data_IF_680381267952
#
_entry.id   IF_680381267952
#
_cell.length_a   1.000
_cell.length_b   1.000
_cell.length_c   1.000
_cell.angle_alpha   90.00
_cell.angle_beta   90.00
_cell.angle_gamma   90.00
#
_symmetry.space_group_name_H-M   'P 1'
#
loop_
_entity.id
_entity.type
_entity.pdbx_description
1 polymer ?
#
# COMPACT_ATOMS: atom_id res chain seq x y z
N UNK A 1 -6.75 24.07 2.73
CA UNK A 1 -5.83 23.33 1.83
C UNK A 1 -5.04 22.73 2.96
N UNK A 2 -5.07 21.20 2.86
CA UNK A 2 -4.05 20.14 3.98
C UNK A 2 -2.81 19.94 3.23
N UNK A 3 -1.88 20.38 4.13
CA UNK A 3 -0.41 20.06 3.54
C UNK A 3 0.03 19.08 4.30
N UNK A 4 1.29 18.24 3.90
CA UNK A 4 1.47 16.72 4.32
C UNK A 4 3.15 17.12 3.59
N UNK A 5 4.63 16.81 3.91
CA UNK A 5 5.69 15.88 3.31
C UNK A 5 5.34 15.04 1.84
N UNK A 6 4.26 14.18 2.58
CA UNK A 6 4.53 12.56 1.65
C UNK A 6 2.89 12.36 1.66
N UNK A 7 2.24 12.52 0.71
CA UNK A 7 1.06 11.65 0.38
C UNK A 7 1.21 10.53 -0.47
N UNK A 8 -0.04 9.79 0.31
CA UNK A 8 -0.73 8.56 -0.04
C UNK A 8 -1.31 8.52 -0.55
N UNK A 9 -1.95 7.77 -2.02
CA UNK A 9 -3.38 7.71 -2.64
C UNK A 9 -3.76 6.35 -2.46
N UNK A 10 -4.36 6.08 -1.61
CA UNK A 10 -5.21 4.29 -1.97
C UNK A 10 -4.86 4.19 -0.16
N UNK A 11 -5.17 3.91 0.17
CA UNK A 11 -5.68 2.45 1.73
C UNK A 11 -5.69 1.45 1.98
N UNK A 12 -5.09 0.70 0.80
CA UNK A 12 -4.66 -0.57 0.15
C UNK A 12 -3.65 -1.28 1.29
N UNK A 13 -2.89 -2.57 1.14
CA UNK A 13 -1.78 -3.00 2.06
C UNK A 13 -1.07 -2.38 1.56
N UNK A 14 -0.51 -1.92 -0.06
CA UNK A 14 0.68 -1.11 -0.47
C UNK A 14 0.43 -0.04 0.35
N UNK A 15 -0.61 0.96 0.41
CA UNK A 15 -0.64 2.08 0.38
C UNK A 15 -0.29 2.24 2.42
N UNK A 16 -1.39 1.84 2.83
CA UNK A 16 -0.90 1.57 4.60
C UNK A 16 0.58 1.05 4.47
N UNK A 17 1.06 0.22 4.22
CA UNK A 17 2.40 -0.68 4.65
C UNK A 17 3.61 0.84 4.23
N UNK A 18 3.11 1.40 2.84
CA UNK A 18 4.15 2.59 2.37
C UNK A 18 3.91 3.53 3.84
N UNK A 19 3.00 3.70 4.13
CA UNK A 19 2.93 5.00 5.00
C UNK A 19 3.26 4.90 6.03
N UNK A 20 3.52 3.83 6.70
CA UNK A 20 3.88 3.27 8.33
C UNK A 20 5.33 3.46 7.63
N UNK A 21 6.30 2.53 7.07
CA UNK A 21 7.73 2.98 6.37
C UNK A 21 7.78 4.25 6.66
N UNK A 22 7.10 4.83 5.57
CA UNK A 22 7.82 6.09 5.58
C UNK A 22 8.19 7.28 6.83
N UNK A 23 6.83 6.74 7.54
CA UNK A 23 6.91 7.49 8.67
C UNK A 23 7.48 7.06 9.87
N UNK A 24 8.26 5.73 9.94
CA UNK A 24 9.03 5.36 10.81
C UNK A 24 10.43 5.96 10.27
N UNK A 25 10.61 5.26 9.25
CA UNK A 25 11.63 5.96 8.30
C UNK A 25 12.08 7.26 8.85
N UNK A 26 11.49 8.54 8.63
CA UNK A 26 11.48 9.66 8.60
C UNK A 26 10.65 10.88 10.01
N UNK A 27 11.21 10.30 11.16
CA UNK A 27 10.21 10.80 12.06
C UNK A 27 10.06 12.21 11.89
N UNK A 28 9.29 12.67 12.29
CA UNK A 28 8.68 14.38 12.18
C UNK A 28 8.17 14.62 10.77
N UNK A 29 8.21 14.14 9.71
CA UNK A 29 7.20 14.40 8.81
C UNK A 29 6.00 13.95 8.74
N UNK A 30 5.19 14.54 7.73
CA UNK A 30 3.69 14.21 7.91
C UNK A 30 3.77 13.67 6.89
N UNK A 31 2.49 12.42 7.28
CA UNK A 31 2.27 11.31 6.04
C UNK A 31 0.53 11.08 6.78
N UNK A 32 0.20 11.57 5.12
CA UNK A 32 -0.90 11.37 5.23
C UNK A 32 -1.89 9.98 3.64
N UNK A 33 -2.34 9.46 4.19
CA UNK A 33 -3.22 8.76 3.27
C UNK A 33 -4.31 9.55 3.10
N UNK A 34 -4.49 8.92 1.49
CA UNK A 34 -5.88 9.49 1.05
C UNK A 34 -6.32 8.41 0.39
N UNK A 35 -8.13 7.85 0.91
CA UNK A 35 -8.79 6.79 0.46
C UNK A 35 -9.88 7.62 0.08
N UNK A 36 -10.31 7.14 -1.09
CA UNK A 36 -11.53 7.18 -1.76
C UNK A 36 -12.84 6.65 -1.30
N UNK A 37 -12.83 5.75 -0.63
CA UNK A 37 -13.85 4.48 -0.32
C UNK A 37 -14.15 5.51 1.23
N UNK A 38 -15.26 4.93 2.27
CA UNK A 38 -15.19 4.73 3.50
C UNK A 38 -14.31 3.62 4.12
N UNK A 39 -13.64 2.57 3.29
CA UNK A 39 -13.30 1.43 4.35
C UNK A 39 -12.01 1.24 3.81
N UNK A 40 -10.89 1.58 4.67
CA UNK A 40 -9.70 1.10 4.86
C UNK A 40 -9.49 -0.63 4.74
N UNK A 41 -8.65 -1.06 3.30
CA UNK A 41 -7.82 -2.16 4.12
C UNK A 41 -8.39 -3.61 3.58
N UNK A 42 -9.73 -3.00 2.21
CA UNK A 42 -11.22 -3.55 2.03
C UNK A 42 -10.84 -4.84 1.25
N UNK A 43 -9.47 -5.07 0.34
CA UNK A 43 -9.26 -5.99 -0.13
C UNK A 43 -8.40 -7.11 0.86
N UNK A 44 -7.50 -6.86 1.45
CA UNK A 44 -6.95 -7.44 2.80
C UNK A 44 -7.82 -8.02 3.44
N UNK A 45 -9.07 -7.51 3.64
CA UNK A 45 -10.15 -8.00 4.69
C UNK A 45 -10.97 -9.44 3.93
N UNK A 46 -11.24 -9.05 2.71
CA UNK A 46 -11.53 -10.16 2.12
C UNK A 46 -10.59 -11.38 1.36
N UNK A 47 -9.57 -11.01 1.16
CA UNK A 47 -8.26 -11.93 1.00
C UNK A 47 -8.31 -13.07 1.54
N UNK A 48 -7.66 -14.14 1.15
CA UNK A 48 -7.65 -15.30 1.60
C UNK A 48 -8.80 -16.16 2.05
N UNK A 49 -10.12 -15.93 1.51
CA UNK A 49 -11.37 -16.13 2.33
C UNK A 49 -11.95 -15.64 3.50
N UNK A 50 -11.31 -14.52 3.63
CA UNK A 50 -11.25 -13.57 4.90
C UNK A 50 -10.46 -13.85 6.05
N UNK A 51 -9.19 -14.66 5.41
CA UNK A 51 -8.24 -14.94 6.66
C UNK A 51 -6.87 -13.91 6.25
N UNK A 52 -6.89 -13.45 5.51
CA UNK A 52 -5.93 -12.69 5.05
C UNK A 52 -4.37 -13.69 4.28
N UNK A 53 -4.18 -14.51 3.20
CA UNK A 53 -2.95 -14.63 2.92
C UNK A 53 -2.09 -14.25 2.66
N UNK A 54 -1.20 -13.57 3.55
CA UNK A 54 -0.25 -12.68 4.16
C UNK A 54 1.32 -12.46 3.08
N UNK A 55 1.23 -13.86 3.10
CA UNK A 55 2.45 -14.04 2.11
C UNK A 55 2.58 -15.26 1.71
N UNK A 56 4.15 -16.01 1.24
CA UNK A 56 4.47 -17.23 1.05
C UNK A 56 5.84 -17.75 1.61
N UNK A 57 6.07 -19.01 2.07
CA UNK A 57 7.23 -19.59 2.45
C UNK A 57 8.50 -19.70 1.14
N UNK A 58 8.09 -19.22 0.71
CA UNK A 58 9.08 -19.16 -0.48
C UNK A 58 10.11 -17.83 -0.25
N UNK A 59 11.71 -18.37 0.07
CA UNK A 59 12.61 -17.55 0.68
C UNK A 59 13.59 -17.07 -0.02
N UNK A 60 13.96 -17.21 -1.55
CA UNK A 60 14.66 -17.02 -2.19
C UNK A 60 13.65 -16.20 -3.06
N UNK A 61 14.59 -14.78 -3.48
CA UNK A 61 13.64 -13.81 -3.91
C UNK A 61 13.81 -14.59 -5.87
N UNK A 62 14.76 -15.31 -6.26
CA UNK A 62 14.46 -15.90 -7.75
C UNK A 62 13.84 -16.68 -7.74
N UNK A 63 13.56 -17.41 -6.91
CA UNK A 63 12.01 -18.64 -7.35
C UNK A 63 10.75 -17.61 -6.93
N UNK A 64 10.91 -16.99 -5.95
CA UNK A 64 9.54 -16.13 -5.58
C UNK A 64 8.66 -15.40 -7.00
N UNK A 65 10.03 -14.64 -7.65
CA UNK A 65 9.79 -14.06 -8.65
C UNK A 65 9.17 -14.51 -9.88
N UNK A 66 9.00 -16.02 -9.99
CA UNK A 66 8.69 -16.93 -10.75
C UNK A 66 7.20 -17.13 -10.85
N UNK A 67 6.55 -16.89 -9.64
CA UNK A 67 4.91 -16.84 -9.56
C UNK A 67 4.81 -15.34 -10.05
N UNK A 68 5.68 -14.32 -10.33
CA UNK A 68 5.26 -13.16 -10.75
C UNK A 68 5.71 -12.88 -12.54
N UNK A 69 4.93 -13.43 -13.54
CA UNK A 69 5.72 -13.08 -14.67
C UNK A 69 5.30 -11.72 -15.45
N UNK A 70 4.42 -11.08 -15.07
CA UNK A 70 4.55 -9.79 -15.23
C UNK A 70 5.34 -8.62 -13.99
N UNK A 71 6.29 -8.33 -14.24
CA UNK A 71 7.01 -7.28 -13.61
C UNK A 71 8.33 -7.96 -12.79
N UNK A 72 8.50 -9.69 -13.46
CA UNK A 72 9.76 -10.17 -12.28
C UNK A 72 10.55 -9.22 -12.25
N UNK A 73 11.10 -8.89 -13.20
CA UNK A 73 12.67 -8.11 -13.42
C UNK A 73 12.96 -7.14 -12.18
N UNK A 74 11.46 -6.33 -11.77
CA UNK A 74 11.71 -4.83 -11.09
C UNK A 74 11.48 -5.51 -9.82
N UNK A 75 10.45 -6.54 -9.80
CA UNK A 75 10.08 -7.23 -7.83
C UNK A 75 11.09 -8.17 -7.64
N UNK A 76 12.52 -8.44 -8.41
CA UNK A 76 13.60 -9.16 -7.92
C UNK A 76 14.42 -8.02 -6.78
N UNK A 77 14.20 -7.42 -7.37
CA UNK A 77 15.31 -5.64 -6.85
C UNK A 77 14.35 -5.68 -4.99
N UNK A 78 12.72 -5.42 -5.69
CA UNK A 78 12.53 -5.04 -4.51
C UNK A 78 11.98 -6.18 -3.52
N UNK A 79 12.00 -7.39 -3.68
CA UNK A 79 12.21 -8.75 -2.87
C UNK A 79 13.84 -9.33 -2.22
N UNK A 80 14.61 -8.70 -2.78
CA UNK A 80 16.31 -8.71 -2.19
C UNK A 80 15.62 -8.04 -1.13
N UNK A 81 15.36 -6.35 -1.47
CA UNK A 81 15.50 -5.42 -0.44
C UNK A 81 14.44 -6.05 0.90
N UNK A 82 12.71 -5.85 0.55
CA UNK A 82 11.81 -6.81 1.45
C UNK A 82 11.19 -7.94 0.73
N UNK A 83 11.57 -9.13 1.54
CA UNK A 83 10.79 -10.02 0.91
C UNK A 83 10.10 -11.11 1.83
N UNK A 84 9.61 -12.06 1.77
CA UNK A 84 8.35 -13.08 2.48
C UNK A 84 9.12 -13.26 4.17
N UNK A 85 10.65 -13.78 4.57
CA UNK A 85 11.30 -13.24 5.78
C UNK A 85 10.71 -12.55 6.12
N UNK A 86 11.41 -10.88 6.09
CA UNK A 86 11.12 -9.36 5.99
C UNK A 86 9.65 -9.07 6.15
N UNK A 87 8.55 -10.35 5.29
CA UNK A 87 7.54 -9.60 5.75
C UNK A 87 6.52 -10.53 7.23
N UNK A 88 7.23 -11.54 7.40
CA UNK A 88 6.81 -12.43 8.41
C UNK A 88 7.64 -11.89 9.81
N UNK A 89 9.04 -11.43 10.03
CA UNK A 89 9.42 -10.54 11.01
C UNK A 89 8.87 -9.21 11.52
N UNK A 90 8.36 -8.55 10.60
CA UNK A 90 7.52 -7.44 10.52
C UNK A 90 6.54 -7.38 11.14
N UNK A 91 5.48 -8.35 10.94
CA UNK A 91 4.24 -8.86 11.39
C UNK A 91 4.49 -9.45 13.12
N UNK A 92 5.94 -10.26 12.96
CA UNK A 92 6.12 -10.53 14.04
C UNK A 92 6.60 -9.49 15.41
N UNK A 93 7.61 -8.92 14.79
CA UNK A 93 8.10 -7.94 15.76
C UNK A 93 6.18 -6.80 16.36
N UNK A 94 5.32 -7.00 15.73
CA UNK A 94 4.24 -6.07 15.75
C UNK A 94 3.35 -7.33 16.52
N UNK A 95 3.65 -8.46 17.10
CA UNK A 95 2.73 -8.74 17.57
C UNK A 95 1.72 -10.08 16.80
N UNK A 96 2.19 -10.37 15.71
CA UNK A 96 1.36 -11.08 15.03
C UNK A 96 2.12 -12.27 14.04
N UNK A 97 1.60 -13.58 14.61
CA UNK A 97 2.19 -14.41 14.43
C UNK A 97 1.73 -15.33 13.55
N UNK A 98 2.44 -15.87 12.57
CA UNK A 98 1.62 -16.53 11.23
C UNK A 98 2.56 -17.97 10.93
N UNK A 99 1.06 -18.47 10.40
CA UNK A 99 1.63 -19.92 10.42
C UNK A 99 1.59 -19.93 8.83
N UNK A 100 2.29 -21.60 8.45
CA UNK A 100 2.20 -21.83 6.79
C UNK A 100 1.25 -23.16 6.56
N UNK A 101 0.13 -22.87 5.72
CA UNK A 101 -0.14 -24.45 4.88
C UNK A 101 1.08 -24.67 4.27
N UNK A 102 0.07 -26.39 3.74
CA UNK A 102 0.71 -26.81 3.02
C UNK A 102 1.58 -26.84 1.49
N UNK A 103 0.77 -25.56 1.20
CA UNK A 103 0.92 -24.86 -0.12
C UNK A 103 1.91 -24.14 -0.05
N UNK A 104 2.35 -23.84 0.90
CA UNK A 104 3.11 -22.62 1.40
C UNK A 104 2.76 -21.43 1.81
N UNK A 105 1.10 -21.17 1.53
CA UNK A 105 0.74 -19.61 2.04
C UNK A 105 0.67 -19.85 2.97
N UNK A 106 0.81 -18.28 3.56
CA UNK A 106 1.11 -17.91 4.94
C UNK A 106 -0.05 -17.47 5.66
N UNK A 107 -0.64 -17.19 7.01
CA UNK A 107 -1.85 -16.62 7.55
C UNK A 107 -1.49 -16.47 9.20
N UNK A 108 -2.14 -15.60 9.53
CA UNK A 108 -2.41 -15.39 10.77
C UNK A 108 -2.70 -16.21 11.72
N UNK A 109 -1.97 -17.04 12.58
CA UNK A 109 -2.81 -17.58 13.74
C UNK A 109 -4.18 -17.85 13.73
N UNK A 110 -5.07 -16.62 13.81
CA UNK A 110 -6.13 -16.20 14.00
C UNK A 110 -6.69 -17.06 13.45
N UNK A 111 -6.63 -17.02 12.03
CA UNK A 111 -7.06 -17.67 10.72
C UNK A 111 -8.22 -16.17 10.29
N UNK A 112 -7.75 -14.66 11.19
CA UNK A 112 -8.71 -13.66 10.67
C UNK A 112 -8.14 -12.36 9.72
N UNK A 113 -8.17 -12.07 9.03
CA UNK A 113 -7.83 -10.99 8.40
C UNK A 113 -7.88 -9.74 9.42
N UNK A 114 -8.97 -9.50 9.96
CA UNK A 114 -9.31 -8.38 10.89
C UNK A 114 -8.14 -8.20 12.12
N UNK A 115 -7.19 -9.39 12.29
CA UNK A 115 -5.50 -9.57 13.05
C UNK A 115 -4.86 -8.45 12.10
N UNK A 116 -4.55 -8.95 10.86
CA UNK A 116 -3.61 -8.30 9.50
C UNK A 116 -3.93 -6.48 10.00
N UNK A 117 -5.40 -6.35 9.76
CA UNK A 117 -5.71 -5.27 9.48
C UNK A 117 -5.58 -4.27 10.79
N UNK A 118 -5.97 -4.77 12.11
CA UNK A 118 -5.59 -4.36 13.43
C UNK A 118 -4.34 -3.65 14.06
N UNK A 119 -3.38 -4.71 13.16
CA UNK A 119 -1.99 -4.37 13.01
C UNK A 119 -1.43 -3.27 12.28
N UNK A 120 -2.01 -3.55 10.87
CA UNK A 120 -1.05 -2.18 10.56
C UNK A 120 -2.25 -1.09 11.35
N UNK A 121 -2.95 -0.72 11.05
CA UNK A 121 -4.44 0.46 11.69
C UNK A 121 -3.49 0.92 12.99
N UNK A 122 -3.05 -0.16 14.18
CA UNK A 122 -2.03 -0.21 15.02
C UNK A 122 -0.56 0.95 14.64
N UNK A 123 -0.21 0.14 13.81
CA UNK A 123 0.63 1.02 13.24
C UNK A 123 0.98 2.23 12.88
N UNK A 124 0.07 2.30 12.28
CA UNK A 124 -0.50 4.05 11.19
C UNK A 124 -0.33 5.07 12.57
N UNK A 125 -1.41 4.52 14.01
CA UNK A 125 -1.96 5.23 14.84
C UNK A 125 -0.20 5.03 15.69
N UNK A 126 0.67 4.47 15.72
CA UNK A 126 1.85 4.90 16.82
C UNK A 126 3.04 5.65 16.23
N UNK A 127 2.98 5.27 14.96
CA UNK A 127 3.67 6.73 13.82
C UNK A 127 2.98 7.75 13.73
N UNK A 128 1.73 8.08 13.43
CA UNK A 128 1.01 9.22 13.55
C UNK A 128 0.66 8.98 12.27
N UNK A 129 0.26 8.63 11.37
CA UNK A 129 0.18 8.46 9.78
C UNK A 129 -1.41 8.98 10.09
N UNK A 130 -1.63 10.22 9.34
CA UNK A 130 -3.12 10.49 9.25
C UNK A 130 -3.84 9.82 7.83
N UNK A 131 -5.18 9.73 8.28
CA UNK A 131 -5.63 8.75 7.38
C UNK A 131 -7.35 9.76 6.31
N UNK A 132 -7.21 9.87 5.91
CA UNK A 132 -8.55 10.79 5.01
C UNK A 132 -9.80 9.97 4.25
N UNK A 133 -10.78 9.34 4.54
CA UNK A 133 -11.75 8.29 3.91
C UNK A 133 -11.88 9.67 3.17
N UNK A 134 -13.51 8.44 2.05
CA UNK A 134 -14.23 9.67 1.49
C UNK A 134 -13.60 10.65 0.54
N UNK A 135 -12.66 10.75 0.53
CA UNK A 135 -11.60 11.82 -0.95
C UNK A 135 -11.52 11.20 -2.23
N UNK A 136 -11.73 11.24 -2.97
CA UNK A 136 -11.53 10.73 -4.47
C UNK A 136 -10.91 11.56 -5.28
N UNK A 137 -9.55 11.36 -4.83
CA UNK A 137 -8.77 12.35 -5.89
C UNK A 137 -9.09 12.03 -7.45
N UNK A 138 -9.09 13.37 -8.11
CA UNK A 138 -9.95 13.60 -9.10
C UNK A 138 -8.57 14.62 -10.34
N UNK A 139 -8.04 14.80 -9.79
CA UNK A 139 -6.38 15.70 -10.36
C UNK A 139 -5.50 16.18 -9.44
N UNK A 140 -4.24 15.40 -10.41
CA UNK A 140 -2.96 15.31 -9.56
C UNK A 140 -2.20 16.38 -10.75
N UNK A 141 -1.41 17.94 -9.83
CA UNK A 141 -0.97 19.14 -10.68
C UNK A 141 0.30 18.68 -10.01
N UNK A 142 1.69 18.68 -10.97
CA UNK A 142 2.76 19.30 -10.52
C UNK A 142 3.19 20.67 -10.55
N UNK A 143 3.64 21.82 -9.42
CA UNK A 143 3.72 22.85 -9.43
C UNK A 143 5.05 22.83 -8.64
N UNK A 144 6.08 22.91 -10.13
CA UNK A 144 7.77 23.25 -9.15
C UNK A 144 8.11 21.94 -8.95
N UNK A 145 8.47 21.63 -7.61
CA UNK A 145 8.83 20.97 -6.83
C UNK A 145 7.56 20.03 -6.08
N UNK A 146 6.68 20.23 -5.59
CA UNK A 146 5.10 20.15 -5.30
C UNK A 146 4.33 19.67 -6.06
N UNK A 147 3.39 18.74 -5.18
CA UNK A 147 2.22 18.32 -6.27
C UNK A 147 0.68 18.97 -5.25
N UNK A 148 0.27 19.23 -6.03
CA UNK A 148 -0.91 19.64 -5.55
C UNK A 148 -2.22 19.02 -6.37
N UNK A 149 -3.23 18.41 -5.44
CA UNK A 149 -4.17 17.27 -5.88
C UNK A 149 -5.32 18.21 -5.04
N UNK A 150 -6.19 18.16 -6.08
CA UNK A 150 -7.69 18.19 -6.18
C UNK A 150 -8.80 17.13 -5.40
N UNK A 151 -9.68 16.82 -4.37
CA UNK A 151 -10.96 15.78 -4.36
C UNK A 151 -12.02 16.28 -4.15
N UNK A 152 -13.03 15.26 -4.46
CA UNK A 152 -14.15 15.94 -4.60
C UNK A 152 -14.58 17.40 -5.30
N UNK A 153 -14.19 17.51 -6.22
CA UNK A 153 -14.01 18.74 -6.48
C UNK A 153 -13.39 20.44 -5.62
N UNK A 154 -13.07 20.32 -4.81
CA UNK A 154 -13.11 21.51 -3.96
C UNK A 154 -12.07 21.37 -2.55
N UNK A 155 -11.91 19.94 -2.23
CA UNK A 155 -10.58 19.48 -1.05
C UNK A 155 -9.55 19.17 -1.60
N UNK A 156 -8.31 20.50 -1.09
CA UNK A 156 -6.88 21.14 -2.42
C UNK A 156 -5.84 20.13 -0.92
N UNK A 157 -5.20 19.45 -1.21
CA UNK A 157 -4.20 18.63 -1.00
C UNK A 157 -2.60 19.23 -1.25
N UNK A 158 -1.53 19.25 -1.05
CA UNK A 158 -0.27 19.72 -1.28
C UNK A 158 0.84 19.08 -0.39
N UNK A 159 1.83 18.29 -1.42
CA UNK A 159 3.17 17.68 -0.94
C UNK A 159 4.31 18.19 -1.68
N UNK A 160 5.11 17.53 -1.08
CA UNK A 160 7.10 17.29 -1.57
C UNK A 160 6.77 15.65 -2.39
N UNK A 161 6.11 14.76 -2.01
CA UNK A 161 6.17 13.45 -1.96
C UNK A 161 4.90 12.87 -2.72
N UNK A 162 4.20 12.42 -3.63
CA UNK A 162 3.20 11.55 -3.83
C UNK A 162 3.67 10.54 -3.96
N UNK A 163 2.96 9.01 -3.36
CA UNK A 163 3.04 7.30 -3.42
C UNK A 163 1.70 7.50 -4.18
N UNK A 164 1.21 6.48 -5.46
CA UNK A 164 0.19 6.23 -6.23
C UNK A 164 0.39 4.81 -5.58
N UNK A 165 -1.04 4.28 -5.17
CA UNK A 165 -1.07 3.16 -4.48
C UNK A 165 -2.78 2.25 -4.34
N UNK A 166 -3.45 2.93 -5.67
CA UNK A 166 -4.77 2.60 -5.76
C UNK A 166 -4.77 1.35 -5.89
N UNK A 167 -4.30 0.35 -6.74
CA UNK A 167 -4.61 -0.84 -6.62
C UNK A 167 -4.96 -0.91 -8.51
N UNK A 168 -5.19 -2.28 -8.62
CA UNK A 168 -5.81 -2.45 -10.01
C UNK A 168 -7.36 -2.08 -10.77
N UNK A 169 -7.66 -1.67 -11.70
CA UNK A 169 -8.50 -1.21 -12.42
C UNK A 169 -8.42 -2.31 -13.47
N UNK A 170 -10.35 -3.20 -14.14
CA UNK A 170 -9.97 -4.21 -15.10
C UNK A 170 -10.47 -2.86 -16.41
N UNK A 171 -10.20 -1.96 -16.31
CA UNK A 171 -10.92 -0.98 -17.16
C UNK A 171 -9.36 -0.14 -18.01
N UNK A 172 -8.62 -0.19 -18.46
CA UNK A 172 -7.81 0.65 -19.11
C UNK A 172 -7.76 2.15 -18.61
N UNK A 173 -8.94 2.74 -19.05
CA UNK A 173 -9.29 3.69 -18.64
C UNK A 173 -9.46 4.29 -17.00
N UNK A 174 -9.56 3.56 -16.40
CA UNK A 174 -9.21 3.75 -14.85
C UNK A 174 -7.91 3.98 -14.46
N UNK A 175 -6.94 4.03 -15.37
CA UNK A 175 -5.55 4.73 -15.09
C UNK A 175 -5.37 5.77 -16.38
N UNK A 176 -6.36 6.41 -17.10
CA UNK A 176 -6.05 7.16 -18.01
C UNK A 176 -5.20 8.37 -17.32
N UNK A 177 -5.53 9.06 -16.13
CA UNK A 177 -5.08 10.21 -15.24
C UNK A 177 -3.85 9.79 -14.73
N UNK A 178 -3.19 8.84 -14.98
CA UNK A 178 -1.59 8.99 -14.90
C UNK A 178 -0.80 9.42 -16.40
N UNK A 179 -1.54 9.44 -17.42
CA UNK A 179 -1.02 9.62 -18.74
C UNK A 179 -0.86 10.85 -18.34
N UNK A 180 -1.44 11.83 -17.76
CA UNK A 180 -1.64 13.10 -17.36
C UNK A 180 -0.64 13.80 -16.85
N UNK A 181 0.10 12.74 -16.25
CA UNK A 181 1.57 12.60 -15.12
C UNK A 181 2.71 12.21 -15.99
N UNK A 182 2.43 12.25 -17.56
CA UNK A 182 3.56 11.65 -18.29
C UNK A 182 3.83 10.18 -18.16
N UNK A 183 3.14 9.09 -17.52
CA UNK A 183 3.06 7.92 -17.34
C UNK A 183 2.54 7.23 -18.84
N UNK A 184 2.92 5.95 -19.50
CA UNK A 184 2.84 5.04 -20.33
C UNK A 184 2.07 3.84 -19.23
N UNK A 185 1.18 3.35 -20.31
CA UNK A 185 0.13 2.25 -19.92
C UNK A 185 -0.25 1.26 -20.10
N UNK A 186 0.70 0.23 -19.42
CA UNK A 186 0.64 -1.68 -20.53
C UNK A 186 -0.85 -1.65 -20.22
N UNK A 187 -1.29 -2.63 -21.07
CA UNK A 187 -2.67 -3.30 -21.35
C UNK A 187 -2.58 -4.65 -20.58
N UNK A 188 -3.42 -4.94 -19.71
CA UNK A 188 -3.16 -6.29 -18.82
C UNK A 188 -2.52 -7.38 -19.79
#
# INVERSE_FOLDING_TARGET
>A
MKKADIIIIGAGAAGIFAAINAAEANPGKKVLVVEKSSKLLAKVKVSGGGRCNVTNTCKEPSELIKNYPRGNKKLKKAFAEFGTTDTVNWFSERGVELHAEADGRMFPITNNSQTIIDCLLKACDKYKVEIITRANIETIEKQGSSFQLTANANQLFECEKLLISTGGSNKIEGYSWLEKLGHSINPP
#
